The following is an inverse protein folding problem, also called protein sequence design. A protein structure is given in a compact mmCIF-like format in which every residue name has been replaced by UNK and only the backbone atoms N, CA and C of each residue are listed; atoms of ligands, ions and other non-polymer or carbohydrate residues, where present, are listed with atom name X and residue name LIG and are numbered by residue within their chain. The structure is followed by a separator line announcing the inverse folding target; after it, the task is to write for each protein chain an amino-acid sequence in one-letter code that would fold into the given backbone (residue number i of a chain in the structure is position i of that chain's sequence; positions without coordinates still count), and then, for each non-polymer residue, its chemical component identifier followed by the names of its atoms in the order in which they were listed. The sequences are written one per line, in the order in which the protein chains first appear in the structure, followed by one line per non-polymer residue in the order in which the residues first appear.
data_IF_116484057075
#
_entry.id   IF_116484057075
#
_cell.length_a   1.000
_cell.length_b   1.000
_cell.length_c   1.000
_cell.angle_alpha   90.00
_cell.angle_beta   90.00
_cell.angle_gamma   90.00
#
_symmetry.space_group_name_H-M   'P 1'
#
loop_
_entity.id
_entity.type
_entity.pdbx_description
1 polymer ?
#
# COMPACT_ATOMS: atom_id res chain seq x y z
N UNK A 1 -18.01 -12.09 -18.41
CA UNK A 1 -17.07 -11.55 -18.00
C UNK A 1 -15.22 -11.84 -17.74
N UNK A 2 -14.10 -11.06 -17.66
CA UNK A 2 -12.85 -11.57 -17.79
C UNK A 2 -12.04 -11.49 -16.41
N UNK A 3 -11.50 -12.59 -16.03
CA UNK A 3 -11.00 -12.86 -14.68
C UNK A 3 -8.91 -11.32 -15.29
N UNK A 4 -9.14 -11.15 -13.87
CA UNK A 4 -7.87 -10.09 -13.45
C UNK A 4 -6.67 -10.94 -13.51
N UNK A 5 -6.39 -10.24 -14.45
CA UNK A 5 -4.75 -11.34 -14.48
C UNK A 5 -3.75 -9.70 -14.20
N UNK A 6 -2.81 -10.54 -12.94
CA UNK A 6 -1.67 -10.18 -12.14
C UNK A 6 -0.22 -10.54 -13.31
N UNK A 7 0.41 -9.71 -13.63
CA UNK A 7 1.60 -10.32 -14.01
C UNK A 7 2.85 -10.83 -13.37
N UNK A 8 3.56 -11.92 -13.86
CA UNK A 8 4.33 -12.47 -13.04
C UNK A 8 5.82 -11.65 -12.43
N UNK A 9 5.84 -11.52 -11.02
CA UNK A 9 6.98 -10.75 -10.41
C UNK A 9 7.09 -10.74 -9.24
N UNK A 10 7.71 -10.57 -8.24
CA UNK A 10 8.32 -10.26 -7.13
C UNK A 10 7.33 -11.00 -6.09
N UNK A 11 7.37 -11.86 -5.49
CA UNK A 11 5.63 -12.61 -4.47
C UNK A 11 5.10 -13.09 -5.31
N UNK A 12 5.21 -12.84 -6.72
CA UNK A 12 4.07 -13.53 -7.37
C UNK A 12 4.76 -14.42 -8.67
N UNK A 13 5.79 -15.23 -8.48
CA UNK A 13 6.57 -15.45 -9.94
C UNK A 13 5.85 -16.26 -10.98
N UNK A 14 4.64 -16.56 -10.69
CA UNK A 14 3.66 -17.39 -11.65
C UNK A 14 2.67 -16.40 -11.73
N UNK A 15 2.39 -15.14 -11.66
CA UNK A 15 1.32 -13.75 -11.75
C UNK A 15 0.20 -14.71 -10.82
N UNK A 16 -0.47 -13.52 -11.10
CA UNK A 16 -1.77 -14.27 -10.07
C UNK A 16 -3.10 -13.88 -10.98
N UNK A 17 -4.72 -14.68 -10.95
CA UNK A 17 -5.17 -14.92 -11.87
C UNK A 17 -7.15 -14.46 -10.55
N UNK A 18 -7.08 -13.37 -10.70
CA UNK A 18 -8.27 -13.12 -9.88
C UNK A 18 -9.27 -13.87 -10.74
N UNK A 19 -10.41 -14.58 -10.35
CA UNK A 19 -11.77 -14.94 -10.72
C UNK A 19 -12.62 -13.80 -10.51
N UNK A 20 -13.28 -13.48 -11.79
CA UNK A 20 -14.61 -12.95 -12.08
C UNK A 20 -15.86 -12.72 -11.45
N UNK A 21 -16.00 -13.93 -10.61
CA UNK A 21 -16.95 -14.43 -10.19
C UNK A 21 -16.69 -14.51 -8.41
N UNK A 22 -14.93 -13.85 -8.32
CA UNK A 22 -14.96 -13.23 -6.99
C UNK A 22 -15.05 -11.30 -6.85
N UNK A 23 -15.22 -10.94 -7.69
CA UNK A 23 -15.19 -9.35 -7.80
C UNK A 23 -16.45 -9.07 -7.49
N UNK A 24 -16.71 -7.95 -6.75
CA UNK A 24 -18.19 -7.32 -6.91
C UNK A 24 -18.03 -6.04 -7.58
N UNK A 25 -18.76 -5.54 -8.47
CA UNK A 25 -18.78 -4.61 -9.02
C UNK A 25 -20.48 -3.85 -8.87
N UNK A 26 -20.05 -2.42 -8.55
CA UNK A 26 -21.41 -1.77 -7.88
C UNK A 26 -20.96 -0.70 -8.89
N UNK A 27 -22.01 0.29 -9.49
CA UNK A 27 -22.23 1.32 -10.54
C UNK A 27 -22.98 2.29 -9.69
N UNK A 28 -22.50 3.50 -9.87
CA UNK A 28 -22.97 4.42 -9.43
C UNK A 28 -22.86 5.78 -10.40
N UNK A 29 -23.95 7.02 -10.05
CA UNK A 29 -23.47 8.33 -10.45
C UNK A 29 -22.57 8.74 -10.05
N UNK A 30 -21.21 9.35 -11.23
CA UNK A 30 -20.12 10.34 -10.78
C UNK A 30 -20.42 11.83 -10.28
N UNK A 31 -19.90 11.52 -9.18
CA UNK A 31 -19.87 12.65 -8.27
C UNK A 31 -18.77 13.70 -8.96
N UNK A 32 -19.29 14.90 -9.35
CA UNK A 32 -18.79 16.03 -10.30
C UNK A 32 -19.58 17.13 -9.99
N UNK A 33 -18.89 18.53 -9.98
CA UNK A 33 -19.72 19.76 -10.38
C UNK A 33 -20.26 19.95 -11.76
N UNK A 34 -21.71 19.60 -11.90
CA UNK A 34 -22.33 20.36 -12.58
C UNK A 34 -21.62 20.07 -14.67
N UNK A 35 -22.52 19.24 -15.18
CA UNK A 35 -22.59 19.16 -16.99
C UNK A 35 -23.33 18.33 -16.92
N UNK A 36 -24.14 18.76 -18.27
CA UNK A 36 -25.29 17.83 -18.54
C UNK A 36 -24.67 16.33 -19.08
N UNK A 37 -25.38 15.65 -18.32
CA UNK A 37 -24.90 13.84 -18.70
C UNK A 37 -24.04 13.64 -17.56
N UNK A 38 -23.67 14.35 -16.30
CA UNK A 38 -22.73 13.65 -15.06
C UNK A 38 -23.87 13.42 -13.67
N UNK A 39 -26.10 13.57 -14.00
CA UNK A 39 -26.84 13.12 -13.64
C UNK A 39 -27.65 11.59 -14.26
N UNK A 40 -27.14 11.89 -15.51
CA UNK A 40 -27.95 10.62 -16.06
C UNK A 40 -27.16 9.17 -16.12
N UNK A 41 -26.04 8.86 -16.11
CA UNK A 41 -25.21 7.52 -16.39
C UNK A 41 -24.91 7.11 -15.20
N UNK A 42 -24.49 6.06 -14.98
CA UNK A 42 -23.96 5.13 -13.60
C UNK A 42 -22.61 4.89 -14.23
N UNK A 43 -21.55 6.30 -14.57
CA UNK A 43 -20.19 6.01 -15.11
C UNK A 43 -19.51 5.49 -14.44
N UNK A 44 -19.56 5.70 -12.83
CA UNK A 44 -18.78 5.36 -11.45
C UNK A 44 -19.08 3.89 -11.45
N UNK A 45 -17.78 3.26 -11.06
CA UNK A 45 -18.03 2.04 -11.12
C UNK A 45 -16.96 1.22 -9.93
N UNK A 46 -17.10 0.84 -8.84
CA UNK A 46 -16.79 0.49 -7.37
C UNK A 46 -16.37 -1.13 -7.60
N UNK A 47 -15.02 -1.62 -7.77
CA UNK A 47 -14.89 -3.26 -7.84
C UNK A 47 -13.73 -3.37 -5.95
N UNK A 48 -15.03 -4.51 -5.59
CA UNK A 48 -14.32 -5.01 -4.23
C UNK A 48 -14.00 -6.88 -4.94
N UNK A 49 -13.25 -6.91 -3.87
CA UNK A 49 -12.13 -8.18 -3.35
C UNK A 49 -12.05 -8.57 -2.02
N UNK A 50 -12.96 -9.58 -1.69
CA UNK A 50 -12.26 -9.66 -0.77
C UNK A 50 -10.98 -10.62 -0.48
N UNK A 51 -9.96 -10.05 0.09
CA UNK A 51 -8.67 -11.19 0.37
C UNK A 51 -8.70 -11.88 0.81
N UNK A 52 -9.25 -11.87 2.03
CA UNK A 52 -9.46 -13.45 2.90
C UNK A 52 -9.78 -14.51 2.35
N UNK A 53 -11.15 -14.32 1.38
CA UNK A 53 -11.47 -15.48 0.43
C UNK A 53 -10.97 -15.94 -1.10
N UNK A 54 -10.41 -14.89 -1.16
CA UNK A 54 -9.89 -15.30 -2.90
C UNK A 54 -9.15 -16.70 -2.94
N UNK A 55 -8.96 -16.80 -4.16
CA UNK A 55 -8.55 -17.80 -4.43
C UNK A 55 -7.24 -17.39 -5.07
N UNK A 56 -7.14 -16.42 -5.19
CA UNK A 56 -6.42 -15.77 -6.43
C UNK A 56 -4.57 -15.96 -5.21
N UNK A 57 -4.76 -16.24 -4.35
CA UNK A 57 -3.65 -15.86 -3.36
C UNK A 57 -3.78 -16.98 -2.58
N UNK A 58 -1.99 -17.44 -2.28
CA UNK A 58 -1.37 -18.48 -1.62
C UNK A 58 -1.75 -17.84 0.37
N UNK A 59 -1.51 -18.74 0.71
CA UNK A 59 -0.95 -18.24 2.74
C UNK A 59 -0.06 -17.47 2.88
N UNK A 60 0.89 -17.05 2.16
CA UNK A 60 1.97 -16.14 2.27
C UNK A 60 1.56 -15.31 1.45
N UNK A 61 1.18 -15.14 0.36
CA UNK A 61 0.15 -14.17 -0.18
C UNK A 61 -0.46 -12.95 0.20
N UNK A 62 -1.52 -14.04 0.91
CA UNK A 62 -2.63 -13.39 1.41
C UNK A 62 -2.33 -12.98 2.92
N UNK A 63 -1.38 -13.29 3.42
CA UNK A 63 -0.79 -12.56 5.22
C UNK A 63 0.12 -11.40 4.90
N UNK A 64 0.45 -11.12 3.43
CA UNK A 64 1.63 -10.03 2.87
C UNK A 64 0.78 -9.15 2.51
N UNK A 65 -0.22 -9.61 1.55
CA UNK A 65 -1.25 -8.39 1.31
C UNK A 65 -2.21 -7.71 2.36
N UNK A 66 -2.51 -8.56 2.95
CA UNK A 66 -3.42 -7.91 3.97
C UNK A 66 -2.87 -7.48 5.05
N UNK A 67 -1.38 -7.42 5.36
CA UNK A 67 -0.62 -6.16 6.04
C UNK A 67 -0.04 -5.27 5.41
N UNK A 68 0.27 -5.43 3.80
CA UNK A 68 0.48 -4.42 3.19
C UNK A 68 -0.41 -3.82 2.88
N UNK A 69 -1.48 -3.89 2.84
CA UNK A 69 -3.03 -2.55 2.30
C UNK A 69 -3.84 -2.39 3.33
N UNK A 70 -3.23 -3.01 4.87
CA UNK A 70 -4.13 -2.71 6.02
C UNK A 70 -4.91 -1.21 5.87
N UNK A 71 -4.33 -0.40 5.89
CA UNK A 71 -5.03 1.12 5.62
C UNK A 71 -5.93 1.51 4.45
N UNK A 72 -6.10 0.36 4.00
CA UNK A 72 -6.82 0.53 2.53
C UNK A 72 -8.51 -0.71 2.09
N UNK A 73 -8.06 -1.34 3.59
CA UNK A 73 -9.19 -2.29 3.67
C UNK A 73 -10.09 -2.02 4.26
N UNK A 74 -11.98 -2.13 3.63
CA UNK A 74 -12.88 -2.40 5.02
C UNK A 74 -12.58 -3.78 5.88
N UNK A 75 -12.38 -4.07 6.85
CA UNK A 75 -12.69 -5.22 6.92
C UNK A 75 -11.39 -6.30 6.29
N UNK A 76 -11.48 -6.78 5.34
CA UNK A 76 -10.54 -7.92 4.59
C UNK A 76 -10.57 -7.42 3.29
N UNK A 77 -11.81 -6.33 2.79
CA UNK A 77 -12.29 -5.67 1.18
C UNK A 77 -11.25 -5.02 0.98
N UNK A 78 -11.07 -5.15 -0.40
CA UNK A 78 -10.36 -4.06 -0.83
C UNK A 78 -11.36 -3.59 -1.77
N UNK A 79 -11.73 -1.91 -1.57
CA UNK A 79 -12.04 -1.09 -3.10
C UNK A 79 -11.57 -0.93 -3.77
N UNK A 80 -11.76 -0.76 -5.13
CA UNK A 80 -11.16 0.25 -5.80
C UNK A 80 -12.18 0.58 -7.05
N UNK A 81 -12.14 2.02 -7.02
CA UNK A 81 -13.11 3.35 -7.54
C UNK A 81 -12.70 3.45 -9.08
N UNK A 82 -13.06 3.91 -10.38
CA UNK A 82 -12.54 4.39 -11.09
C UNK A 82 -14.15 5.16 -11.99
N UNK A 83 -13.70 6.93 -11.81
CA UNK A 83 -14.82 7.70 -12.62
C UNK A 83 -14.19 8.47 -13.63
N UNK A 84 -13.21 8.17 -13.73
CA UNK A 84 -12.52 9.19 -14.80
C UNK A 84 -13.18 9.61 -16.22
N UNK A 85 -13.86 8.10 -16.74
CA UNK A 85 -14.24 8.03 -17.79
C UNK A 85 -15.78 8.35 -17.87
N UNK A 86 -16.21 9.09 -18.94
CA UNK A 86 -17.90 8.95 -18.68
C UNK A 86 -18.68 7.95 -19.60
N UNK A 87 -17.48 6.67 -19.75
CA UNK A 87 -17.94 5.23 -20.31
C UNK A 87 -17.78 4.30 -19.15
N UNK A 88 -18.79 3.95 -18.76
CA UNK A 88 -18.56 2.67 -17.65
C UNK A 88 -18.10 1.59 -18.25
N UNK A 89 -17.62 1.14 -19.34
CA UNK A 89 -17.34 0.33 -20.03
C UNK A 89 -15.41 0.52 -19.84
N UNK A 90 -15.22 1.43 -20.17
CA UNK A 90 -13.68 2.18 -19.74
C UNK A 90 -13.38 2.37 -18.32
N UNK A 91 -13.94 2.68 -17.34
CA UNK A 91 -14.03 2.70 -16.00
C UNK A 91 -14.01 1.54 -15.33
N UNK A 92 -14.70 0.46 -15.83
CA UNK A 92 -14.47 -0.76 -15.57
C UNK A 92 -13.01 -1.49 -16.00
N UNK A 93 -12.59 -1.55 -16.72
CA UNK A 93 -11.26 -1.72 -17.69
C UNK A 93 -10.32 -0.83 -16.57
N UNK A 94 -10.56 0.24 -16.28
CA UNK A 94 -9.48 1.40 -15.61
C UNK A 94 -9.74 0.11 -14.13
N UNK A 95 -10.62 0.29 -13.74
CA UNK A 95 -10.75 -0.27 -12.38
C UNK A 95 -9.87 -2.24 -12.14
N UNK A 96 -10.10 -2.48 -12.89
CA UNK A 96 -9.58 -4.34 -13.19
C UNK A 96 -8.15 -3.90 -13.35
N UNK A 97 -7.39 -3.11 -13.82
CA UNK A 97 -6.33 -2.39 -14.22
C UNK A 97 -5.72 -2.21 -12.89
N UNK A 98 -6.21 -1.24 -12.09
CA UNK A 98 -5.87 -0.56 -10.91
C UNK A 98 -6.06 -1.61 -9.69
N UNK A 99 -6.72 -2.50 -9.73
CA UNK A 99 -6.52 -4.00 -8.60
C UNK A 99 -5.63 -4.30 -9.30
N UNK A 100 -5.73 -4.92 -10.46
CA UNK A 100 -4.23 -5.90 -11.06
C UNK A 100 -2.93 -5.22 -10.25
N UNK A 101 -2.55 -3.77 -10.59
CA UNK A 101 -1.49 -2.98 -10.11
C UNK A 101 -1.43 -2.92 -8.66
N UNK A 102 -2.34 -2.80 -7.46
CA UNK A 102 -2.45 -2.58 -6.44
C UNK A 102 -2.05 -4.09 -5.86
N UNK A 103 -2.44 -5.23 -6.38
CA UNK A 103 -2.34 -6.50 -5.78
C UNK A 103 -0.55 -7.24 -5.91
N UNK A 104 -0.25 -6.50 -7.14
CA UNK A 104 0.99 -6.65 -7.69
C UNK A 104 2.08 -6.25 -6.67
N UNK A 105 1.78 -4.87 -6.41
CA UNK A 105 2.70 -4.01 -5.41
C UNK A 105 2.38 -4.53 -4.02
N UNK A 106 1.20 -5.15 -3.92
CA UNK A 106 1.07 -5.57 -2.11
C UNK A 106 1.52 -7.03 -1.87
N UNK A 107 1.88 -7.42 -3.07
CA UNK A 107 2.29 -9.14 -3.51
C UNK A 107 4.11 -9.25 -2.87
N UNK A 108 4.77 -8.13 -3.11
CA UNK A 108 5.63 -7.94 -3.12
C UNK A 108 6.35 -8.06 -1.70
N UNK A 109 7.44 -8.94 -2.23
CA UNK A 109 8.19 -9.12 -0.38
C UNK A 109 8.84 -7.46 0.12
N UNK A 110 8.70 -7.15 1.05
CA UNK A 110 9.35 -6.01 1.82
C UNK A 110 11.08 -6.33 1.39
N UNK A 111 12.13 -5.62 1.28
CA UNK A 111 12.93 -5.05 1.12
C UNK A 111 13.74 -5.48 2.34
N UNK A 112 14.46 -6.20 2.43
CA UNK A 112 15.33 -6.82 3.70
C UNK A 112 16.07 -5.31 4.07
N UNK A 113 15.85 -4.54 4.87
CA UNK A 113 16.77 -3.10 5.58
C UNK A 113 17.91 -3.78 6.14
N UNK A 114 18.95 -3.57 4.77
CA UNK A 114 20.59 -4.01 5.43
C UNK A 114 20.55 -2.68 6.63
N UNK A 115 21.07 -3.31 7.65
CA UNK A 115 21.40 -2.43 8.65
C UNK A 115 22.76 -1.47 8.11
N UNK A 116 22.49 0.06 7.92
CA UNK A 116 23.27 1.28 7.45
C UNK A 116 24.32 1.24 8.93
N UNK A 117 26.01 1.11 8.43
CA UNK A 117 27.31 1.66 9.33
C UNK A 117 26.46 2.96 9.53
N UNK A 118 26.64 3.48 11.05
CA UNK A 118 26.86 4.96 11.36
C UNK A 118 27.93 5.72 10.63
N UNK A 119 27.56 6.52 9.63
CA UNK A 119 28.68 7.00 9.37
C UNK A 119 29.48 8.43 10.25
N UNK A 120 30.76 8.20 9.81
CA UNK A 120 32.01 9.13 10.59
C UNK A 120 31.59 10.48 10.82
N UNK A 121 31.01 11.06 10.62
CA UNK A 121 30.36 12.43 10.70
C UNK A 121 29.43 12.06 11.93
N UNK A 122 28.67 10.75 12.22
CA UNK A 122 27.52 10.57 13.10
C UNK A 122 28.44 10.27 14.41
N UNK A 123 29.30 9.02 14.16
CA UNK A 123 30.56 9.00 15.42
C UNK A 123 30.98 9.98 15.83
N UNK A 124 31.72 11.25 15.05
CA UNK A 124 32.30 11.67 16.05
C UNK A 124 31.30 12.96 16.98
N UNK A 125 30.02 13.02 16.11
CA UNK A 125 28.95 14.15 16.34
C UNK A 125 28.73 13.46 17.78
N UNK A 126 28.20 12.19 17.97
CA UNK A 126 27.99 11.48 19.13
C UNK A 126 29.14 11.52 20.38
N UNK A 127 30.31 11.62 19.84
CA UNK A 127 31.73 11.56 21.05
C UNK A 127 31.36 13.02 21.29
N UNK A 128 31.88 13.87 20.38
CA UNK A 128 31.48 15.70 20.59
C UNK A 128 30.42 15.14 21.92
N UNK A 129 29.48 15.17 21.67
CA UNK A 129 27.96 15.26 22.78
C UNK A 129 28.00 14.34 24.31
N UNK A 130 28.85 13.33 23.99
CA UNK A 130 29.58 12.44 25.50
C UNK A 130 30.31 13.66 25.88
N UNK A 131 31.60 14.16 25.07
CA UNK A 131 32.53 14.92 25.68
C UNK A 131 32.01 15.82 26.52
N UNK A 132 31.12 16.84 25.93
CA UNK A 132 30.44 18.11 26.37
C UNK A 132 29.90 17.32 27.71
N UNK A 133 28.58 16.41 27.95
CA UNK A 133 28.22 16.01 28.92
C UNK A 133 29.06 15.63 30.25
N UNK A 134 30.44 14.97 29.77
CA UNK A 134 31.43 14.44 31.32
C UNK A 134 32.04 15.56 31.33
N UNK A 135 32.33 16.61 30.29
CA UNK A 135 32.84 18.07 31.15
C UNK A 135 32.18 18.76 31.94
N UNK A 136 30.44 18.85 31.72
CA UNK A 136 29.63 19.56 32.23
C UNK A 136 29.31 18.82 33.72
N UNK A 137 29.56 17.28 33.83
CA UNK A 137 29.27 16.44 35.15
C UNK A 137 30.70 17.06 35.69
N UNK A 138 31.61 17.02 34.65
CA UNK A 138 32.96 17.18 35.98
C UNK A 138 33.04 18.16 36.81
N UNK A 139 32.74 19.57 36.29
CA UNK A 139 32.58 20.73 36.68
C UNK A 139 30.86 20.98 37.57
N UNK A 140 30.64 19.83 37.93
CA UNK A 140 29.34 20.28 38.56
C UNK A 140 29.74 19.14 40.24
N UNK A 141 31.12 18.93 39.82
CA UNK A 141 31.35 17.84 40.99
C UNK A 141 31.79 19.04 42.34
N UNK A 142 31.64 18.74 42.98
CA UNK A 142 32.15 20.24 44.08
C UNK A 142 33.64 19.77 44.37
N UNK A 143 34.13 20.63 45.08
CA UNK A 143 35.78 20.72 45.20
C UNK A 143 36.24 19.54 46.49
N UNK A 144 36.54 19.06 45.78
CA UNK A 144 37.70 17.95 47.02
C UNK A 144 38.20 19.04 48.23
N UNK A 145 37.43 18.67 49.41
CA UNK A 145 38.27 19.57 50.54
C UNK A 145 39.13 18.54 51.32
N UNK A 146 40.76 18.77 50.84
CA UNK A 146 41.70 18.15 51.64
C UNK A 146 41.73 18.45 53.14
#
# INVERSE_FOLDING_TARGET
MVDVHVPPGPGAPTGLRVPDGELVEQFSHASGPGGQGVNTSDSRVQLSLDLATTTALDDVQRARVLSNLATKLSGTVLTISAEEHRSQLRNRAAARERLAETLRKAVMPDAVRRATRPTRGSQRRRLESKRRVSETKRNRRPPTSD
#
